data_IF_446415803169
#
_entry.id   IF_446415803169
#
_cell.length_a   1.000
_cell.length_b   1.000
_cell.length_c   1.000
_cell.angle_alpha   90.00
_cell.angle_beta   90.00
_cell.angle_gamma   90.00
#
_symmetry.space_group_name_H-M   'P 1'
#
loop_
_entity.id
_entity.type
_entity.pdbx_description
1 polymer ?
#
# COMPACT_ATOMS: atom_id res chain seq x y z
N UNK A 1 7.24 -7.69 5.34
CA UNK A 1 6.37 -6.81 4.46
C UNK A 1 7.15 -7.00 2.93
N UNK A 2 6.34 -7.27 2.30
CA UNK A 2 7.14 -7.07 0.50
C UNK A 2 6.58 -5.65 -0.12
N UNK A 3 7.50 -5.77 -1.30
CA UNK A 3 7.13 -4.39 -2.01
C UNK A 3 8.38 -3.70 -1.28
N UNK A 4 9.36 -4.16 -0.35
CA UNK A 4 10.42 -2.98 0.53
C UNK A 4 11.40 -1.88 -0.40
N UNK A 5 11.53 -2.63 -1.48
CA UNK A 5 12.74 -2.08 -2.38
C UNK A 5 11.96 -1.13 -3.42
N UNK A 6 10.34 -0.86 -3.29
CA UNK A 6 9.75 0.58 -3.58
C UNK A 6 9.99 1.91 -3.37
N UNK A 7 9.67 2.46 -4.61
CA UNK A 7 9.53 3.91 -3.88
C UNK A 7 9.03 4.56 -2.08
N UNK A 8 7.55 3.78 -1.96
CA UNK A 8 7.27 4.04 -0.81
C UNK A 8 7.92 2.94 0.38
N UNK A 9 8.23 1.79 -0.10
CA UNK A 9 8.53 0.43 0.79
C UNK A 9 9.80 0.90 1.05
N UNK A 10 11.17 1.55 0.51
CA UNK A 10 12.19 1.70 1.17
C UNK A 10 12.23 3.00 2.52
N UNK A 11 11.38 3.96 2.07
CA UNK A 11 10.85 5.44 2.74
C UNK A 11 10.28 4.67 4.15
N UNK A 12 9.38 4.16 4.06
CA UNK A 12 8.86 3.20 5.57
C UNK A 12 10.03 2.47 6.12
N UNK A 13 10.39 1.76 5.47
CA UNK A 13 11.46 0.40 6.15
C UNK A 13 12.68 1.57 6.83
N UNK A 14 12.97 2.40 6.17
CA UNK A 14 13.68 3.89 7.22
C UNK A 14 13.13 4.23 8.12
N UNK A 15 11.96 4.73 7.95
CA UNK A 15 11.26 5.31 9.19
C UNK A 15 11.16 4.15 10.35
N UNK A 16 10.55 3.12 9.63
CA UNK A 16 10.01 1.97 10.91
C UNK A 16 11.38 1.80 11.74
N UNK A 17 12.57 1.23 10.97
CA UNK A 17 13.70 1.04 11.55
C UNK A 17 14.25 2.27 12.43
N UNK A 18 14.27 3.45 12.01
CA UNK A 18 14.42 4.51 12.74
C UNK A 18 13.55 4.88 13.88
N UNK A 19 12.53 4.34 14.13
CA UNK A 19 11.54 3.66 15.75
C UNK A 19 11.58 2.95 15.85
N UNK A 20 12.54 2.17 16.03
CA UNK A 20 13.16 0.68 16.51
C UNK A 20 12.39 -0.56 16.19
N UNK A 21 11.52 -0.37 15.06
CA UNK A 21 11.16 -1.87 14.55
C UNK A 21 11.85 -2.90 13.86
N UNK A 22 11.97 -3.72 13.94
CA UNK A 22 12.51 -4.78 13.47
C UNK A 22 11.40 -5.22 12.22
N UNK A 23 12.12 -4.85 10.95
CA UNK A 23 11.95 -4.78 9.85
C UNK A 23 12.38 -6.21 8.62
N UNK A 24 11.17 -6.91 7.98
CA UNK A 24 11.67 -7.88 7.52
C UNK A 24 11.10 -7.65 5.98
N UNK A 25 11.87 -7.44 5.40
CA UNK A 25 11.65 -7.49 3.45
C UNK A 25 12.00 -8.69 3.04
N UNK A 26 10.46 -9.37 2.26
CA UNK A 26 10.55 -10.41 1.61
C UNK A 26 10.96 -9.85 -0.06
N UNK A 27 11.95 -9.80 -0.38
CA UNK A 27 12.62 -9.61 -1.97
C UNK A 27 13.59 -10.78 -2.38
N UNK A 28 13.46 -10.68 -4.05
CA UNK A 28 14.47 -11.33 -4.99
C UNK A 28 15.55 -11.38 -4.81
N UNK A 29 16.30 -11.93 -4.87
CA UNK A 29 18.30 -12.58 -4.29
C UNK A 29 18.60 -11.28 -5.35
N UNK A 30 18.46 -11.17 -6.82
CA UNK A 30 18.88 -9.77 -7.49
C UNK A 30 18.31 -8.46 -6.90
N UNK A 31 17.27 -8.21 -5.76
CA UNK A 31 17.00 -6.96 -5.50
C UNK A 31 17.52 -6.62 -3.68
N UNK A 32 17.91 -8.12 -3.09
CA UNK A 32 18.46 -7.70 -1.84
C UNK A 32 19.53 -6.20 -1.51
N UNK A 33 20.12 -6.27 -2.54
CA UNK A 33 21.11 -4.86 -1.91
C UNK A 33 20.75 -3.55 -1.80
N UNK A 34 19.19 -3.56 -2.77
CA UNK A 34 18.17 -2.39 -2.78
C UNK A 34 17.71 -2.38 -1.66
N UNK A 35 17.59 -3.13 -0.51
CA UNK A 35 17.05 -2.45 1.01
C UNK A 35 18.04 -1.53 2.02
N UNK A 36 17.00 -0.96 2.43
CA UNK A 36 17.77 0.32 3.50
C UNK A 36 18.82 -0.57 4.58
N UNK A 37 19.78 -0.31 4.94
CA UNK A 37 20.71 -0.61 6.80
C UNK A 37 19.07 -0.56 7.39
N UNK A 38 19.13 -1.58 8.22
CA UNK A 38 18.61 -2.08 9.39
C UNK A 38 17.53 -2.91 9.13
N UNK A 39 16.96 -3.42 7.76
CA UNK A 39 16.00 -4.33 7.64
C UNK A 39 16.59 -5.75 7.25
N UNK A 40 15.91 -6.52 7.51
CA UNK A 40 16.63 -7.98 7.45
C UNK A 40 15.58 -8.46 5.97
N UNK A 41 16.55 -9.29 4.90
CA UNK A 41 16.32 -9.09 3.59
C UNK A 41 15.82 -11.17 3.90
N UNK A 42 14.23 -11.57 3.61
CA UNK A 42 13.76 -12.75 3.22
C UNK A 42 13.86 -12.48 1.81
N UNK A 43 14.80 -13.49 1.36
CA UNK A 43 14.85 -14.17 0.03
C UNK A 43 13.90 -14.78 -0.24
N UNK A 44 12.76 -14.63 -1.28
CA UNK A 44 11.45 -15.71 -1.85
C UNK A 44 11.08 -14.60 -2.72
N UNK A 45 10.06 -14.97 -3.37
CA UNK A 45 9.19 -14.68 -4.41
C UNK A 45 8.32 -14.02 -3.74
N UNK A 46 7.43 -13.11 -3.62
CA UNK A 46 6.49 -11.98 -3.14
C UNK A 46 5.16 -12.53 -4.21
N UNK A 47 5.07 -13.43 -5.26
CA UNK A 47 4.12 -13.58 -6.04
C UNK A 47 4.08 -14.78 -5.64
N UNK A 48 4.79 -15.39 -4.54
CA UNK A 48 4.59 -17.16 -3.89
C UNK A 48 4.43 -17.20 -2.51
N UNK A 49 3.55 -16.96 -1.52
CA UNK A 49 3.27 -17.00 -0.39
C UNK A 49 3.91 -17.95 0.25
N UNK A 50 4.27 -19.22 -0.27
CA UNK A 50 4.68 -20.44 0.31
C UNK A 50 5.64 -19.77 0.60
N UNK A 51 6.81 -19.55 -0.04
CA UNK A 51 8.24 -19.52 -0.15
C UNK A 51 8.84 -18.24 1.07
N UNK A 52 7.72 -17.24 1.70
CA UNK A 52 7.48 -16.44 3.08
C UNK A 52 7.16 -16.89 3.88
N UNK A 53 5.88 -18.20 4.10
CA UNK A 53 4.97 -18.27 4.87
C UNK A 53 5.71 -18.76 6.80
N UNK A 54 7.06 -19.06 6.34
CA UNK A 54 7.60 -19.75 7.72
C UNK A 54 8.37 -18.57 8.40
N UNK A 55 8.22 -17.21 7.74
CA UNK A 55 8.29 -15.97 8.00
C UNK A 55 7.18 -15.23 8.72
N UNK A 56 6.32 -15.68 9.31
CA UNK A 56 5.19 -14.88 9.30
C UNK A 56 4.85 -15.33 10.87
N UNK A 57 4.23 -14.54 11.70
CA UNK A 57 3.61 -15.00 12.87
C UNK A 57 2.33 -13.82 13.80
N UNK A 58 1.66 -14.58 14.93
CA UNK A 58 0.37 -13.72 15.16
C UNK A 58 0.95 -12.67 15.69
N UNK A 59 2.26 -12.30 16.18
CA UNK A 59 2.39 -10.69 16.60
C UNK A 59 2.79 -10.29 15.49
N UNK A 60 2.72 -10.16 14.23
CA UNK A 60 3.51 -9.76 12.91
C UNK A 60 2.41 -8.90 12.60
N UNK A 61 2.72 -7.66 12.60
CA UNK A 61 2.08 -6.61 10.96
C UNK A 61 2.84 -6.86 9.96
N UNK A 62 2.01 -7.42 8.96
CA UNK A 62 2.42 -7.70 7.51
C UNK A 62 1.77 -6.88 6.42
N UNK A 63 3.23 -6.03 5.88
CA UNK A 63 2.59 -4.98 5.07
C UNK A 63 3.05 -5.03 3.37
N UNK A 64 1.72 -5.17 3.04
CA UNK A 64 1.58 -5.60 1.34
C UNK A 64 1.74 -4.15 0.68
N UNK A 65 2.90 -3.94 -0.37
CA UNK A 65 3.30 -2.88 -1.06
C UNK A 65 3.95 -3.13 -2.59
N UNK A 66 3.56 -4.27 -3.09
CA UNK A 66 3.80 -4.73 -3.83
C UNK A 66 2.65 -4.61 -5.24
N UNK A 67 3.32 -3.51 -6.11
CA UNK A 67 2.38 -3.27 -7.44
C UNK A 67 3.23 -2.51 -8.37
N UNK A 68 2.38 -2.55 -9.66
CA UNK A 68 2.95 -2.09 -10.99
C UNK A 68 3.10 -0.64 -10.61
N UNK A 69 4.86 -0.06 -11.28
CA UNK A 69 5.49 0.99 -11.20
C UNK A 69 4.66 2.09 -11.97
N UNK A 70 4.18 2.84 -12.20
CA UNK A 70 3.59 3.98 -12.85
C UNK A 70 2.66 3.41 -13.85
N UNK A 71 1.24 3.05 -12.86
CA UNK A 71 0.22 2.62 -13.68
C UNK A 71 -0.79 3.51 -14.69
N UNK A 72 -0.82 2.57 -16.29
CA UNK A 72 -1.42 3.34 -16.86
C UNK A 72 -2.40 2.16 -17.58
N UNK A 73 -3.60 2.89 -18.18
CA UNK A 73 -4.37 1.65 -18.71
C UNK A 73 -4.02 0.23 -19.73
N UNK A 74 -2.71 0.81 -20.43
CA UNK A 74 -1.91 -0.08 -20.97
C UNK A 74 -1.20 -1.34 -20.32
N UNK A 75 -1.19 -1.31 -19.16
CA UNK A 75 -0.80 -2.17 -18.19
C UNK A 75 -2.16 -2.97 -17.25
N UNK A 76 -3.23 -3.07 -17.33
CA UNK A 76 -4.32 -3.56 -17.54
C UNK A 76 -3.60 -5.01 -17.09
N UNK A 77 -3.27 -6.34 -17.72
CA UNK A 77 -2.74 -7.06 -17.53
C UNK A 77 -1.53 -7.20 -16.08
N UNK A 78 -0.18 -6.33 -16.35
CA UNK A 78 0.56 -6.48 -15.16
C UNK A 78 -0.35 -6.30 -13.83
N UNK A 79 -1.42 -5.91 -13.56
CA UNK A 79 -2.25 -4.75 -12.49
C UNK A 79 -2.81 -6.83 -12.38
N UNK A 80 -2.91 -8.03 -12.61
CA UNK A 80 -3.74 -8.63 -12.50
C UNK A 80 -2.21 -9.94 -12.60
N UNK A 81 -1.23 -9.85 -12.91
CA UNK A 81 -0.56 -10.81 -12.98
C UNK A 81 0.82 -10.11 -11.90
N UNK A 82 0.90 -9.34 -11.51
CA UNK A 82 1.30 -8.57 -10.42
C UNK A 82 0.61 -8.03 -9.23
N UNK A 83 0.41 -7.15 -9.26
CA UNK A 83 -0.77 -6.65 -8.08
C UNK A 83 -1.77 -7.07 -7.63
N UNK A 84 -2.69 -8.32 -8.25
CA UNK A 84 -3.47 -9.21 -7.65
C UNK A 84 -2.88 -10.31 -7.11
N UNK A 85 -2.10 -10.69 -7.85
CA UNK A 85 -1.49 -12.09 -7.61
C UNK A 85 -1.17 -12.02 -6.45
N UNK A 86 0.00 -10.87 -6.06
CA UNK A 86 1.04 -10.73 -5.01
C UNK A 86 0.25 -10.23 -3.86
N UNK A 87 -1.15 -9.77 -3.96
CA UNK A 87 -1.61 -9.34 -3.02
C UNK A 87 -2.74 -10.45 -2.41
N UNK A 88 -3.07 -11.56 -3.24
CA UNK A 88 -3.62 -12.77 -3.03
C UNK A 88 -3.06 -14.10 -2.24
N UNK A 89 -2.01 -13.84 -2.56
CA UNK A 89 -0.60 -14.91 -1.54
C UNK A 89 -0.28 -14.39 -0.53
N UNK A 90 0.14 -12.97 -0.13
CA UNK A 90 -0.04 -12.36 0.98
C UNK A 90 -1.11 -12.50 1.64
N UNK A 91 -2.40 -12.21 1.54
CA UNK A 91 -3.77 -12.69 1.82
C UNK A 91 -3.68 -13.93 2.42
N UNK A 92 -3.48 -14.77 1.33
CA UNK A 92 -3.60 -16.27 1.85
C UNK A 92 -2.88 -16.92 3.05
N UNK A 93 -1.52 -16.52 2.67
CA UNK A 93 -0.09 -16.93 3.97
C UNK A 93 -0.34 -15.91 5.04
N UNK A 94 -0.95 -15.09 5.10
CA UNK A 94 -1.44 -14.38 6.23
C UNK A 94 -2.39 -14.45 7.11
N UNK A 95 -3.67 -15.04 6.61
CA UNK A 95 -4.83 -15.63 6.98
C UNK A 95 -3.98 -17.24 7.96
N UNK A 96 -3.60 -17.83 7.03
CA UNK A 96 -3.05 -18.99 7.41
C UNK A 96 -1.85 -19.13 8.82
N UNK A 97 -1.11 -18.32 8.78
CA UNK A 97 0.13 -17.77 9.81
C UNK A 97 -0.63 -16.95 11.34
N UNK A 98 -1.93 -16.71 11.03
CA UNK A 98 -2.79 -15.87 11.78
C UNK A 98 -2.30 -14.51 12.21
N UNK A 99 -1.63 -13.82 10.72
CA UNK A 99 -1.17 -12.69 11.63
C UNK A 99 -1.74 -11.47 12.08
N UNK A 100 -1.46 -10.58 13.11
CA UNK A 100 -2.11 -9.89 14.09
C UNK A 100 -2.70 -8.51 13.08
N UNK A 101 -2.13 -7.84 12.36
CA UNK A 101 -2.30 -6.87 11.46
C UNK A 101 -2.13 -7.38 10.06
N UNK A 102 -2.71 -6.56 9.08
CA UNK A 102 -2.53 -6.56 7.66
C UNK A 102 -2.61 -5.18 7.08
N UNK A 103 -1.62 -4.29 6.62
CA UNK A 103 -1.73 -3.51 5.56
C UNK A 103 -1.39 -3.47 4.74
N UNK A 104 -2.70 -2.80 3.59
CA UNK A 104 -2.68 -2.81 2.06
C UNK A 104 -2.66 -1.53 1.56
N UNK A 105 -1.66 -1.65 0.63
CA UNK A 105 -2.44 -0.03 -0.45
C UNK A 105 -3.19 -0.48 -1.28
N UNK A 106 -4.09 -0.33 -1.20
CA UNK A 106 -5.49 0.22 -2.37
C UNK A 106 -5.15 1.44 -3.27
N UNK A 107 -6.38 1.31 -3.58
CA UNK A 107 -6.54 2.92 -4.45
C UNK A 107 -7.81 3.80 -4.03
N UNK A 108 -7.93 4.93 -4.07
CA UNK A 108 -9.00 5.96 -3.93
C UNK A 108 -10.07 5.48 -5.08
N UNK A 109 -11.61 4.80 -4.37
CA UNK A 109 -12.64 4.61 -5.55
C UNK A 109 -13.74 5.00 -4.65
N UNK A 110 -14.78 5.16 -5.67
CA UNK A 110 -15.05 5.39 -7.23
C UNK A 110 -14.15 6.02 -7.60
N UNK A 111 -13.56 6.11 -8.72
CA UNK A 111 -12.59 6.98 -9.75
C UNK A 111 -12.88 7.10 -11.19
N UNK A 112 -12.81 8.34 -12.29
CA UNK A 112 -13.33 8.21 -13.33
C UNK A 112 -12.87 7.51 -14.08
N UNK A 113 -11.21 7.00 -14.00
CA UNK A 113 -9.95 6.03 -14.49
C UNK A 113 -9.74 5.46 -13.88
N UNK A 114 -8.32 4.52 -14.81
CA UNK A 114 -7.64 3.66 -14.27
C UNK A 114 -8.65 2.63 -14.10
N UNK A 115 -9.86 2.02 -14.48
CA UNK A 115 -10.58 1.19 -14.20
C UNK A 115 -10.35 -0.20 -14.41
N UNK A 116 -9.45 -0.92 -15.24
CA UNK A 116 -8.90 -1.99 -14.38
C UNK A 116 -8.09 -2.13 -13.40
N UNK A 117 -7.31 -0.69 -13.03
CA UNK A 117 -6.93 -0.78 -11.55
C UNK A 117 -7.58 -1.26 -10.48
N UNK A 118 -8.09 -0.30 -10.35
CA UNK A 118 -9.33 -0.03 -9.55
C UNK A 118 -9.97 -1.36 -9.06
N UNK A 119 -10.57 -1.94 -10.26
CA UNK A 119 -10.82 -3.20 -10.22
C UNK A 119 -10.29 -4.48 -9.52
N UNK A 120 -9.33 -4.20 -9.72
CA UNK A 120 -8.28 -5.31 -9.23
C UNK A 120 -8.29 -4.85 -7.82
N UNK A 121 -7.70 -3.71 -7.19
CA UNK A 121 -7.68 -3.01 -6.01
C UNK A 121 -8.91 -3.34 -5.28
N UNK A 122 -10.16 -3.01 -5.95
CA UNK A 122 -11.20 -3.68 -4.93
C UNK A 122 -11.16 -5.16 -4.59
N UNK A 123 -10.96 -6.15 -5.74
CA UNK A 123 -11.02 -7.34 -5.91
C UNK A 123 -10.24 -7.80 -4.31
N UNK A 124 -8.68 -7.23 -4.24
CA UNK A 124 -8.10 -7.11 -3.08
C UNK A 124 -8.86 -7.29 -2.03
N UNK A 125 -9.32 -6.16 -1.97
CA UNK A 125 -10.32 -5.56 -0.28
C UNK A 125 -11.11 -6.56 0.16
N UNK A 126 -11.88 -7.10 -1.05
CA UNK A 126 -12.67 -7.99 -0.45
C UNK A 126 -12.35 -9.38 -0.30
N UNK A 127 -11.21 -9.91 -0.71
CA UNK A 127 -10.16 -11.22 -0.17
C UNK A 127 -10.00 -11.07 0.86
N UNK A 128 -9.45 -9.53 1.25
CA UNK A 128 -9.19 -9.32 2.96
C UNK A 128 -10.42 -9.18 4.03
N UNK A 129 -11.26 -8.51 3.39
CA UNK A 129 -12.93 -8.90 4.24
C UNK A 129 -13.32 -10.54 4.60
N UNK A 130 -13.31 -10.98 3.35
CA UNK A 130 -13.52 -12.63 2.95
C UNK A 130 -12.69 -13.21 3.58
N UNK A 131 -11.22 -12.86 4.15
CA UNK A 131 -10.14 -13.84 4.98
C UNK A 131 -10.44 -13.35 6.33
N UNK A 132 -11.26 -12.55 6.68
CA UNK A 132 -11.33 -12.21 8.20
C UNK A 132 -9.67 -11.73 8.42
N UNK A 133 -9.10 -11.10 7.75
CA UNK A 133 -8.12 -10.09 8.50
C UNK A 133 -8.28 -9.20 9.51
N UNK A 134 -7.68 -8.95 10.22
CA UNK A 134 -7.55 -7.57 11.02
C UNK A 134 -6.64 -6.53 10.36
N UNK A 135 -7.34 -5.33 9.37
CA UNK A 135 -6.49 -4.88 8.15
C UNK A 135 -6.86 -3.63 8.46
N UNK A 136 -5.88 -2.46 8.22
CA UNK A 136 -5.70 -1.08 7.91
C UNK A 136 -5.29 -1.12 6.20
N UNK A 137 -6.93 -0.47 5.65
CA UNK A 137 -6.28 -0.56 3.87
C UNK A 137 -6.55 1.23 3.45
N UNK A 138 -5.19 1.74 2.99
CA UNK A 138 -4.98 2.87 2.26
C UNK A 138 -5.01 3.13 1.33
N UNK A 139 -6.11 4.29 1.19
CA UNK A 139 -6.70 4.22 -0.30
C UNK A 139 -5.88 5.65 -1.04
N UNK A 140 -4.90 6.07 -1.13
CA UNK A 140 -4.60 6.82 -1.92
C UNK A 140 -4.30 7.13 -3.62
N UNK A 141 -4.85 8.36 -4.24
CA UNK A 141 -5.13 8.47 -5.69
C UNK A 141 -3.66 8.68 -5.96
N UNK A 142 -2.98 9.63 -5.86
CA UNK A 142 -1.87 10.04 -6.31
C UNK A 142 -0.74 10.42 -5.19
N UNK A 143 0.41 9.86 -5.69
CA UNK A 143 1.32 10.26 -4.11
C UNK A 143 2.52 10.57 -4.92
N UNK A 144 3.01 12.23 -4.54
CA UNK A 144 3.33 13.01 -4.75
C UNK A 144 4.75 12.99 -4.09
N UNK A 145 6.22 13.13 -4.68
CA UNK A 145 7.51 13.38 -4.31
C UNK A 145 8.66 13.44 -5.42
N UNK A 146 9.71 13.06 -4.89
CA UNK A 146 10.55 12.92 -6.08
C UNK A 146 10.63 11.85 -7.33
N UNK A 147 10.78 12.73 -7.93
CA UNK A 147 10.87 11.80 -9.23
C UNK A 147 9.26 11.91 -10.01
N UNK A 148 8.08 12.25 -9.00
CA UNK A 148 6.32 12.05 -9.08
C UNK A 148 6.32 13.16 -9.33
N UNK A 149 7.14 14.63 -10.01
CA UNK A 149 6.38 16.28 -10.04
C UNK A 149 5.47 15.84 -10.74
N UNK A 150 4.74 15.51 -12.07
CA UNK A 150 3.65 15.27 -12.88
C UNK A 150 2.25 16.18 -12.47
N UNK A 151 2.16 15.20 -11.68
CA UNK A 151 0.42 15.44 -10.46
C UNK A 151 0.75 16.98 -10.14
N UNK A 152 1.35 17.49 -9.88
CA UNK A 152 1.49 18.95 -9.23
C UNK A 152 0.97 20.17 -10.09
N UNK A 153 0.90 19.82 -11.49
CA UNK A 153 -0.18 20.23 -12.45
C UNK A 153 -1.31 20.50 -12.06
N UNK A 154 -1.82 19.00 -11.16
CA UNK A 154 -3.24 19.16 -11.61
C UNK A 154 -3.92 20.08 -9.91
N UNK A 155 -2.73 20.57 -8.94
CA UNK A 155 -3.55 20.55 -7.55
C UNK A 155 -4.10 22.05 -7.92
N UNK A 156 -3.70 23.46 -8.58
CA UNK A 156 -5.11 24.35 -9.11
C UNK A 156 -6.30 23.64 -9.55
N UNK A 157 -6.51 22.97 -9.88
CA UNK A 157 -8.13 22.23 -10.48
C UNK A 157 -8.12 21.60 -9.12
N UNK A 158 -7.36 20.56 -8.34
CA UNK A 158 -8.05 19.96 -7.16
C UNK A 158 -8.67 21.26 -6.44
N UNK A 159 -7.72 22.39 -6.39
CA UNK A 159 -8.03 23.46 -4.98
C UNK A 159 -9.19 24.18 -5.54
N UNK A 160 -9.77 24.55 -6.77
CA UNK A 160 -10.79 24.57 -7.14
C UNK A 160 -12.02 23.80 -7.35
N UNK A 161 -12.24 22.87 -7.03
CA UNK A 161 -12.82 21.77 -7.57
C UNK A 161 -13.23 21.22 -5.91
N UNK A 162 -12.23 21.72 -5.03
CA UNK A 162 -12.99 21.32 -3.73
C UNK A 162 -13.92 22.77 -2.77
N UNK A 163 -13.92 23.72 -3.44
CA UNK A 163 -14.38 24.78 -3.25
C UNK A 163 -15.78 24.69 -4.14
N UNK A 164 -16.15 23.80 -5.16
CA UNK A 164 -17.41 23.89 -5.19
C UNK A 164 -18.19 22.93 -4.97
N UNK A 165 -19.67 22.63 -4.51
CA UNK A 165 -19.90 21.65 -3.53
C UNK A 165 -20.31 20.77 -4.31
N UNK A 166 -20.58 20.88 -5.44
CA UNK A 166 -21.11 19.27 -6.01
C UNK A 166 -19.91 18.60 -6.73
N UNK A 167 -18.66 19.43 -6.64
CA UNK A 167 -17.33 18.53 -6.94
C UNK A 167 -16.67 18.19 -5.58
N UNK A 168 -16.83 19.04 -4.64
CA UNK A 168 -16.21 18.82 -3.50
C UNK A 168 -15.19 18.20 -2.56
N UNK A 169 -16.71 16.39 -2.38
CA UNK A 169 -16.48 15.16 -2.11
C UNK A 169 -15.48 14.11 -3.15
N UNK A 170 -15.76 14.26 -4.44
CA UNK A 170 -14.96 13.56 -5.52
C UNK A 170 -13.04 14.34 -5.45
N UNK A 171 -13.61 15.63 -4.98
CA UNK A 171 -12.33 16.68 -5.45
C UNK A 171 -11.05 15.85 -3.65
N UNK A 172 -11.86 15.77 -2.57
CA UNK A 172 -11.36 15.60 -1.84
C UNK A 172 -11.06 13.52 -1.89
N UNK A 173 -11.87 13.28 -2.22
CA UNK A 173 -11.34 11.50 -2.34
C UNK A 173 -10.10 11.23 -3.58
N UNK A 174 -10.19 11.82 -4.56
CA UNK A 174 -9.44 11.72 -5.11
C UNK A 174 -8.10 13.08 -5.28
N UNK A 175 -7.97 13.53 -4.42
CA UNK A 175 -6.83 14.20 -4.02
C UNK A 175 -5.16 13.97 -3.82
N UNK A 176 -4.64 14.54 -3.91
CA UNK A 176 -3.16 14.38 -3.96
C UNK A 176 -2.65 14.07 -2.64
N UNK A 177 -1.59 13.36 -2.37
CA UNK A 177 -0.97 12.72 -1.25
C UNK A 177 0.64 13.52 -1.19
N UNK A 178 1.00 13.85 -0.19
CA UNK A 178 2.83 13.58 -0.08
C UNK A 178 3.74 12.70 -0.33
N UNK A 179 4.58 12.10 -0.54
CA UNK A 179 5.58 10.61 -0.13
C UNK A 179 5.42 10.82 1.58
N UNK A 180 5.81 12.13 2.27
CA UNK A 180 5.86 12.15 3.79
C UNK A 180 4.52 11.48 4.51
N UNK A 181 3.25 12.30 3.64
CA UNK A 181 1.83 11.53 4.66
C UNK A 181 1.35 10.73 4.52
N UNK A 182 2.32 9.85 3.28
CA UNK A 182 1.56 8.50 2.99
C UNK A 182 2.44 7.13 3.91
N UNK A 183 4.04 7.89 3.77
CA UNK A 183 4.50 7.21 4.72
C UNK A 183 4.35 7.53 6.06
N UNK A 184 3.92 8.64 7.03
CA UNK A 184 3.58 8.50 8.50
C UNK A 184 2.02 7.70 8.30
N UNK A 185 1.14 7.80 7.72
CA UNK A 185 0.05 6.79 7.66
C UNK A 185 0.11 5.51 7.95
N UNK A 186 1.47 4.88 6.64
CA UNK A 186 1.70 3.70 7.45
C UNK A 186 2.26 3.41 8.38
N UNK A 187 2.73 4.27 8.57
CA UNK A 187 3.22 3.61 10.23
C UNK A 187 2.47 4.39 11.42
N UNK A 188 1.92 4.98 11.34
CA UNK A 188 0.35 5.11 12.44
C UNK A 188 -0.53 3.42 12.07
N UNK A 189 -0.49 3.07 11.05
CA UNK A 189 -1.08 1.79 10.40
C UNK A 189 -0.69 0.68 11.15
N UNK A 190 1.11 0.45 10.94
CA UNK A 190 1.79 -0.10 11.11
C UNK A 190 1.64 -0.11 12.92
N UNK A 191 1.43 0.58 13.84
CA UNK A 191 1.92 1.58 15.19
C UNK A 191 0.61 1.33 16.09
N UNK A 192 -0.83 1.32 15.27
CA UNK A 192 -1.94 1.12 16.05
C UNK A 192 -2.43 0.01 15.37
N UNK A 193 -2.19 -1.28 15.36
CA UNK A 193 -3.02 -2.27 14.53
C UNK A 193 -4.99 -2.66 15.06
N UNK A 194 -5.55 -2.53 14.42
CA UNK A 194 -6.52 -2.43 14.51
C UNK A 194 -7.42 -3.66 14.46
N UNK A 195 -8.56 -3.99 15.39
CA UNK A 195 -9.81 -5.25 15.38
C UNK A 195 -10.59 -4.95 14.09
N UNK A 196 -10.77 -5.89 13.30
CA UNK A 196 -11.38 -5.71 11.79
C UNK A 196 -11.03 -4.83 9.97
N UNK A 197 -11.95 -4.01 10.20
CA UNK A 197 -11.20 -3.54 8.79
C UNK A 197 -11.52 -2.11 9.16
N UNK A 198 -10.02 -1.44 9.04
CA UNK A 198 -10.24 0.23 9.06
C UNK A 198 -9.43 0.71 7.38
N UNK A 199 -10.67 2.20 6.71
CA UNK A 199 -10.06 2.47 5.78
C UNK A 199 -9.79 3.82 6.35
N UNK A 200 -8.52 4.04 5.71
CA UNK A 200 -7.42 5.23 5.56
C UNK A 200 -7.95 6.20 4.07
N UNK A 201 -8.57 6.89 3.85
CA UNK A 201 -9.03 7.58 2.31
C UNK A 201 -7.85 8.70 2.60
N UNK A 202 -7.81 9.60 1.51
CA UNK A 202 -6.89 10.62 1.13
C UNK A 202 -6.84 11.46 2.38
N UNK A 203 -8.17 12.12 2.78
CA UNK A 203 -8.46 13.49 3.55
C UNK A 203 -7.22 12.50 4.90
N UNK A 204 -8.04 11.72 5.83
CA UNK A 204 -7.40 10.68 7.04
C UNK A 204 -5.99 10.22 6.62
N UNK A 205 -5.16 10.22 5.31
CA UNK A 205 -3.71 10.32 5.32
C UNK A 205 -3.39 11.68 5.13
N UNK A 206 -3.71 12.62 4.72
CA UNK A 206 -3.49 13.95 4.70
C UNK A 206 -3.41 14.14 6.17
N UNK A 207 -4.26 14.10 6.82
CA UNK A 207 -3.83 14.69 8.35
C UNK A 207 -2.94 13.45 9.53
N UNK A 208 -2.33 12.64 8.52
CA UNK A 208 -0.85 12.31 9.03
C UNK A 208 -1.62 11.04 9.76
N UNK A 209 -2.35 10.19 10.29
CA UNK A 209 -3.27 9.67 11.25
C UNK A 209 -3.00 9.73 12.53
#
# INVERSE_FOLDING_TARGET
MTGGTGYIGQRLIRTLCSRGHQVEAVVRASSAGKLPAGCTPVIADPLNGVSYASHLSPDHTFVQLVGVSHPSPAKAQQFVDIDERSAMEAIRVAREANVGHFVYISVAHPAPAMHAYVAVRTRCEEAIRAAGLNATILRPWYVLGPGHHWPRLLIPMYWLAERIPSTREGARRLGLVTIDQMVSALVCAVENPVSGIEIMDVPRIREGA
#
